data_IF_566121223476
#
_entry.id   IF_566121223476
#
_cell.length_a   1.000
_cell.length_b   1.000
_cell.length_c   1.000
_cell.angle_alpha   90.00
_cell.angle_beta   90.00
_cell.angle_gamma   90.00
#
_symmetry.space_group_name_H-M   'P 1'
#
loop_
_entity.id
_entity.type
_entity.pdbx_description
1 polymer ?
#
# COMPACT_ATOMS: atom_id res chain seq x y z
N UNK A 1 -0.42 14.14 7.55
CA UNK A 1 -0.86 12.94 7.71
C UNK A 1 -2.29 12.45 8.81
N UNK A 2 -3.33 11.93 7.97
CA UNK A 2 -4.27 11.28 8.85
C UNK A 2 -4.56 10.07 8.84
N UNK A 3 -5.02 9.69 10.03
CA UNK A 3 -5.18 8.09 10.48
C UNK A 3 -6.34 7.74 10.32
N UNK A 4 -7.55 7.22 9.48
CA UNK A 4 -8.62 6.48 9.69
C UNK A 4 -8.59 4.77 10.05
N UNK A 5 -9.04 4.89 11.26
CA UNK A 5 -8.93 3.47 11.71
C UNK A 5 -10.49 3.53 12.41
N UNK A 6 -10.85 2.48 12.14
CA UNK A 6 -11.99 1.14 12.09
C UNK A 6 -11.97 0.37 13.05
N UNK A 7 -12.62 -0.08 14.39
CA UNK A 7 -12.32 -1.12 15.17
C UNK A 7 -13.57 -1.89 15.38
N UNK A 8 -13.91 -2.83 15.67
CA UNK A 8 -15.26 -3.36 16.03
C UNK A 8 -14.78 -4.60 16.70
N UNK A 9 -15.79 -5.11 17.24
CA UNK A 9 -15.76 -6.63 18.30
C UNK A 9 -16.49 -7.79 17.79
N UNK A 10 -16.39 -9.12 18.39
CA UNK A 10 -17.54 -9.96 18.19
C UNK A 10 -18.49 -9.34 18.41
N UNK A 11 -19.02 -8.93 19.67
CA UNK A 11 -20.83 -8.38 19.75
C UNK A 11 -21.03 -7.48 18.92
N UNK A 12 -20.14 -6.67 17.81
CA UNK A 12 -20.66 -5.85 16.46
C UNK A 12 -20.42 -6.64 15.78
N UNK A 13 -20.92 -8.26 15.51
CA UNK A 13 -20.77 -9.17 14.25
C UNK A 13 -19.49 -9.94 13.93
N UNK A 14 -18.41 -9.58 14.70
CA UNK A 14 -17.01 -10.39 13.97
C UNK A 14 -16.61 -10.31 13.08
N UNK A 15 -16.23 -11.76 12.56
CA UNK A 15 -15.53 -12.15 10.93
C UNK A 15 -16.91 -11.46 10.12
N UNK A 16 -18.34 -11.75 10.19
CA UNK A 16 -19.40 -11.41 9.23
C UNK A 16 -20.04 -9.98 8.97
N UNK A 17 -18.89 -8.81 10.25
CA UNK A 17 -19.51 -7.82 9.84
C UNK A 17 -18.31 -6.90 9.15
N UNK A 18 -17.51 -7.94 8.38
CA UNK A 18 -15.61 -7.41 7.54
C UNK A 18 -15.98 -6.29 6.93
N UNK A 19 -17.26 -7.10 5.85
CA UNK A 19 -17.14 -6.04 4.34
C UNK A 19 -17.95 -4.76 4.73
N UNK A 20 -19.22 -4.62 6.22
CA UNK A 20 -19.38 -3.68 6.48
C UNK A 20 -18.12 -2.20 6.94
N UNK A 21 -17.62 -2.87 7.73
CA UNK A 21 -16.50 -1.94 8.33
C UNK A 21 -15.18 -1.68 7.10
N UNK A 22 -15.10 -2.41 6.72
CA UNK A 22 -14.11 -2.07 5.73
C UNK A 22 -14.82 -1.07 4.52
N UNK A 23 -15.63 -1.35 4.23
CA UNK A 23 -16.28 -0.69 2.97
C UNK A 23 -16.55 0.58 3.63
N UNK A 24 -16.76 1.22 5.35
CA UNK A 24 -16.81 2.08 6.00
C UNK A 24 -15.69 3.13 5.53
N UNK A 25 -14.49 2.14 5.78
CA UNK A 25 -13.14 2.87 5.64
C UNK A 25 -12.93 3.65 4.52
N UNK A 26 -13.00 2.91 3.52
CA UNK A 26 -13.34 3.50 2.40
C UNK A 26 -13.95 4.61 1.56
N UNK A 27 -15.06 4.19 2.20
CA UNK A 27 -15.66 5.58 2.10
C UNK A 27 -15.23 6.61 2.98
N UNK A 28 -14.91 6.59 3.55
CA UNK A 28 -13.97 8.05 4.62
C UNK A 28 -12.97 8.65 3.75
N UNK A 29 -12.07 7.36 3.77
CA UNK A 29 -11.14 7.45 2.92
C UNK A 29 -11.22 8.63 1.15
N UNK A 30 -12.37 8.06 0.69
CA UNK A 30 -12.85 8.49 -0.88
C UNK A 30 -13.10 9.73 0.06
N UNK A 31 -14.18 10.27 0.81
CA UNK A 31 -14.56 11.40 1.16
C UNK A 31 -14.10 12.51 1.71
N UNK A 32 -12.41 12.26 1.79
CA UNK A 32 -11.52 13.23 2.35
C UNK A 32 -10.69 13.21 1.06
N UNK A 33 -10.54 12.71 -0.19
CA UNK A 33 -9.46 12.75 -1.59
C UNK A 33 -9.35 14.39 -1.63
N UNK A 34 -10.60 15.47 -1.67
CA UNK A 34 -9.53 16.47 -2.03
C UNK A 34 -9.56 17.39 -1.14
N UNK A 35 -9.32 16.99 0.24
CA UNK A 35 -8.45 17.89 1.61
C UNK A 35 -7.44 17.10 1.70
N UNK A 36 -6.74 15.71 0.91
CA UNK A 36 -5.66 15.55 1.35
C UNK A 36 -4.54 15.88 0.13
N UNK A 37 -3.21 15.25 -0.02
CA UNK A 37 -2.67 15.60 -0.41
C UNK A 37 -2.78 14.48 -2.33
N UNK A 38 -2.23 15.27 -3.58
CA UNK A 38 -2.42 14.56 -4.58
C UNK A 38 -1.20 14.51 -5.53
N UNK A 39 -1.67 13.55 -6.12
CA UNK A 39 -0.32 13.45 -7.24
C UNK A 39 1.11 13.46 -6.81
N UNK A 40 1.31 12.08 -6.17
CA UNK A 40 0.61 10.69 -5.47
C UNK A 40 -0.37 11.49 -4.34
N UNK A 41 -1.76 10.56 -4.07
CA UNK A 41 -1.86 10.31 -2.78
C UNK A 41 -1.34 9.61 -1.73
N UNK A 42 -0.40 10.65 -0.93
CA UNK A 42 0.77 9.84 -0.01
C UNK A 42 -0.14 9.36 0.76
N UNK A 43 1.00 8.13 1.34
CA UNK A 43 0.71 6.87 2.60
C UNK A 43 1.76 6.88 3.15
N UNK A 44 1.75 6.20 4.16
CA UNK A 44 3.05 6.11 5.39
C UNK A 44 2.79 4.43 5.22
N UNK A 45 4.04 3.78 5.26
CA UNK A 45 4.27 2.54 5.13
C UNK A 45 3.95 1.57 6.30
N UNK A 46 4.36 2.68 7.39
CA UNK A 46 4.30 1.44 9.12
C UNK A 46 2.39 1.70 9.17
N UNK A 47 1.59 2.60 8.50
CA UNK A 47 0.40 2.49 8.52
C UNK A 47 0.17 1.46 6.87
N UNK A 48 0.32 0.37 6.78
CA UNK A 48 0.08 -0.66 5.19
C UNK A 48 -1.31 -1.08 4.96
N UNK A 49 -1.54 -0.39 4.01
CA UNK A 49 -2.18 -0.14 3.38
C UNK A 49 -2.67 -1.05 1.89
N UNK A 50 -3.57 -1.95 1.61
CA UNK A 50 -3.31 -3.22 0.43
C UNK A 50 -4.68 -2.36 -0.63
N UNK A 51 -5.16 -1.56 -0.09
CA UNK A 51 -5.98 -1.04 -1.18
C UNK A 51 -5.69 0.22 -1.65
N UNK A 52 -4.31 0.70 -1.69
CA UNK A 52 -3.52 1.35 -2.54
C UNK A 52 -2.59 1.33 -3.47
N UNK A 53 -2.44 -0.25 -3.51
CA UNK A 53 -2.67 -1.28 -4.88
C UNK A 53 -0.95 -2.02 -4.12
N UNK A 54 -0.89 -3.83 -4.67
CA UNK A 54 -0.24 -4.09 -4.36
C UNK A 54 0.14 -5.62 -5.22
N UNK A 55 1.22 -6.02 -5.60
CA UNK A 55 1.64 -7.10 -6.31
C UNK A 55 0.77 -8.43 -5.69
N UNK A 56 0.31 -9.66 -6.46
CA UNK A 56 -0.32 -10.64 -6.16
C UNK A 56 0.76 -11.57 -5.29
N UNK A 57 0.36 -12.11 -4.40
CA UNK A 57 0.85 -12.68 -3.70
C UNK A 57 1.94 -13.81 -4.35
N UNK A 58 3.60 -13.93 -3.53
CA UNK A 58 4.30 -14.50 -4.38
C UNK A 58 4.82 -13.79 -5.74
N UNK A 59 3.89 -12.96 -6.58
CA UNK A 59 4.32 -12.53 -7.65
C UNK A 59 5.27 -11.00 -7.51
N UNK A 60 6.01 -10.78 -8.74
CA UNK A 60 6.20 -9.32 -9.05
C UNK A 60 5.94 -8.76 -10.08
N UNK A 61 5.64 -7.97 -10.06
CA UNK A 61 4.91 -6.88 -10.92
C UNK A 61 5.83 -5.20 -10.91
N UNK A 62 6.75 -4.45 -11.69
CA UNK A 62 6.94 -3.35 -11.49
C UNK A 62 6.39 -2.11 -11.55
N UNK A 63 5.23 -2.38 -12.28
CA UNK A 63 4.24 -1.43 -12.59
C UNK A 63 3.40 -1.08 -11.31
N UNK A 64 2.88 -2.46 -11.28
CA UNK A 64 2.26 -2.26 -9.73
C UNK A 64 2.92 -1.77 -8.47
N UNK A 65 4.28 -2.09 -8.25
CA UNK A 65 5.25 -1.79 -7.34
C UNK A 65 4.99 -0.31 -7.31
N UNK A 66 5.38 0.46 -8.81
CA UNK A 66 5.91 1.90 -8.91
C UNK A 66 4.00 2.74 -8.27
N UNK A 67 3.11 1.74 -8.58
CA UNK A 67 2.01 2.75 -8.47
C UNK A 67 1.83 3.40 -6.74
N UNK A 68 1.61 2.05 -5.87
CA UNK A 68 2.26 1.94 -4.20
C UNK A 68 3.06 2.96 -3.74
N UNK A 69 4.54 2.07 -4.53
CA UNK A 69 5.91 2.73 -4.44
C UNK A 69 5.75 4.11 -4.17
N UNK A 70 5.09 5.18 -5.30
CA UNK A 70 5.22 6.09 -5.85
C UNK A 70 4.18 7.06 -4.26
N UNK A 71 3.42 6.62 -3.88
CA UNK A 71 2.56 7.08 -2.29
C UNK A 71 3.40 6.61 -1.60
N UNK A 72 4.21 5.77 -0.96
CA UNK A 72 4.70 5.60 0.27
C UNK A 72 6.07 6.30 -0.16
N UNK A 73 6.66 6.58 -1.01
CA UNK A 73 8.41 7.22 -1.21
C UNK A 73 8.53 8.16 -1.90
N UNK A 74 7.54 8.33 -2.92
CA UNK A 74 7.20 9.70 -4.05
C UNK A 74 8.56 9.21 -5.17
N UNK A 75 9.29 10.27 -5.24
CA UNK A 75 11.00 10.35 -5.69
C UNK A 75 11.94 8.77 -5.62
N UNK A 76 11.83 9.41 -3.92
CA UNK A 76 12.85 7.82 -3.43
C UNK A 76 12.48 6.70 -4.34
N UNK A 77 11.61 6.42 -4.54
CA UNK A 77 11.06 5.02 -5.02
C UNK A 77 12.11 3.85 -5.79
N UNK A 78 12.35 4.74 -6.87
CA UNK A 78 13.57 4.43 -7.83
C UNK A 78 14.98 4.39 -7.19
N UNK A 79 15.40 4.99 -6.63
CA UNK A 79 16.41 5.01 -5.74
C UNK A 79 16.65 3.77 -5.18
N UNK A 80 15.34 3.32 -3.83
CA UNK A 80 15.01 1.94 -3.36
C UNK A 80 15.24 0.98 -4.46
N UNK A 81 14.23 0.74 -5.42
CA UNK A 81 14.60 -0.16 -6.46
C UNK A 81 16.01 -0.59 -7.20
N UNK A 82 16.82 0.36 -7.41
CA UNK A 82 18.29 0.21 -7.62
C UNK A 82 19.11 -0.36 -6.35
N UNK A 83 18.66 0.35 -4.94
CA UNK A 83 19.33 -0.10 -4.13
C UNK A 83 19.18 -1.86 -3.97
N UNK A 84 17.52 -2.19 -4.01
CA UNK A 84 17.32 -3.39 -4.21
C UNK A 84 18.19 -4.45 -4.98
N UNK A 85 17.81 -3.81 -6.27
CA UNK A 85 18.58 -4.52 -7.19
C UNK A 85 20.08 -4.75 -7.17
N UNK A 86 20.95 -4.10 -6.18
CA UNK A 86 22.18 -4.48 -5.96
C UNK A 86 22.29 -5.29 -4.81
N UNK A 87 21.33 -5.43 -3.67
CA UNK A 87 21.32 -6.28 -2.50
C UNK A 87 20.41 -7.62 -2.56
N UNK A 88 20.09 -7.47 -3.69
CA UNK A 88 18.73 -8.84 -3.92
C UNK A 88 18.53 -9.08 -5.01
N UNK A 89 19.44 -9.12 -6.09
CA UNK A 89 18.83 -9.02 -7.40
C UNK A 89 18.14 -9.99 -7.85
N UNK A 90 17.96 -11.35 -7.07
CA UNK A 90 16.95 -12.59 -6.92
C UNK A 90 15.29 -12.34 -6.50
N UNK A 91 15.50 -10.92 -5.77
CA UNK A 91 14.23 -11.28 -5.18
C UNK A 91 13.40 -11.73 -4.29
N UNK A 92 14.55 -12.43 -3.54
CA UNK A 92 14.27 -13.21 -2.34
C UNK A 92 13.62 -12.63 -1.49
N UNK A 93 13.58 -11.41 -1.10
CA UNK A 93 13.03 -10.70 0.25
C UNK A 93 11.68 -10.11 -0.72
N UNK A 94 10.41 -10.97 -0.77
CA UNK A 94 9.38 -10.15 -1.17
C UNK A 94 7.89 -10.58 -0.74
N UNK A 95 7.10 -9.26 -0.52
CA UNK A 95 6.27 -9.64 -0.41
C UNK A 95 4.66 -8.46 -1.39
N UNK A 96 3.66 -8.53 -0.70
CA UNK A 96 2.72 -7.86 -1.65
C UNK A 96 3.01 -5.88 -2.35
N UNK A 97 3.33 -5.76 -1.19
CA UNK A 97 3.69 -4.27 -1.60
C UNK A 97 5.57 -4.22 -1.03
N UNK A 98 6.24 -5.53 -1.15
CA UNK A 98 7.53 -5.29 -1.29
C UNK A 98 8.78 -4.27 -2.43
N UNK A 99 9.92 -3.63 -2.16
CA UNK A 99 10.13 -2.85 -3.52
C UNK A 99 11.13 -3.87 -4.18
N UNK A 100 10.15 -4.03 -5.34
CA UNK A 100 11.50 -4.68 -6.55
C UNK A 100 12.59 -4.60 -7.22
N UNK A 101 13.50 -5.22 -7.44
CA UNK A 101 14.68 -5.42 -7.88
C UNK A 101 14.08 -3.91 -9.17
N UNK A 102 15.27 -2.83 -9.97
CA UNK A 102 14.70 -2.31 -10.90
C UNK A 102 14.99 -3.21 -12.23
N UNK A 103 14.37 -3.22 -12.91
CA UNK A 103 14.19 -4.19 -14.17
C UNK A 103 15.30 -3.69 -14.88
N UNK A 104 15.89 -4.07 -16.05
CA UNK A 104 17.08 -4.06 -17.02
C UNK A 104 16.46 -3.54 -18.41
#
# INVERSE_FOLDING_TARGET
MVLYRVQWSESDGGINATERYVKMSRRLYDAMAPYTSSNPREAFLNYRDLDIGSNESDETDFEDAQEYGAKYFRNNFIRLANAKATIDPENFFKNEQSIPPLPH
#
